data_IF_652004327631
#
_entry.id   IF_652004327631
#
_cell.length_a   1.000
_cell.length_b   1.000
_cell.length_c   1.000
_cell.angle_alpha   90.00
_cell.angle_beta   90.00
_cell.angle_gamma   90.00
#
_symmetry.space_group_name_H-M   'P 1'
#
loop_
_entity.id
_entity.type
_entity.pdbx_description
1 polymer ?
#
# COMPACT_ATOMS: atom_id res chain seq x y z
N UNK A 1 -17.32 -29.16 -6.49
CA UNK A 1 -16.49 -30.77 -7.40
C UNK A 1 -15.48 -30.82 -6.42
N UNK A 2 -15.67 -32.43 -6.33
CA UNK A 2 -14.58 -33.06 -4.95
C UNK A 2 -13.51 -33.65 -5.09
N UNK A 3 -12.23 -33.19 -4.08
CA UNK A 3 -10.76 -32.85 -4.51
C UNK A 3 -10.58 -34.95 -4.10
N UNK A 4 -10.32 -35.00 -5.09
CA UNK A 4 -9.63 -37.05 -4.72
C UNK A 4 -7.76 -36.03 -4.51
N UNK A 5 -7.84 -36.16 -2.77
CA UNK A 5 -6.99 -36.54 -1.94
C UNK A 5 -5.94 -37.38 -1.68
N UNK A 6 -6.24 -38.30 -2.82
CA UNK A 6 -5.82 -40.01 -3.08
C UNK A 6 -4.16 -39.72 -3.32
N UNK A 7 -3.38 -38.71 -3.25
CA UNK A 7 -2.17 -39.13 -2.94
C UNK A 7 -1.54 -39.87 -1.99
N UNK A 8 -1.03 -41.05 -1.85
CA UNK A 8 0.14 -41.59 -0.61
C UNK A 8 0.37 -40.39 0.15
N UNK A 9 0.46 -40.08 1.62
CA UNK A 9 1.30 -40.05 2.44
C UNK A 9 0.71 -38.70 3.39
N UNK A 10 -0.70 -38.66 3.04
CA UNK A 10 -1.15 -37.38 4.73
C UNK A 10 -1.87 -38.23 5.25
N UNK A 11 -1.91 -37.61 6.67
CA UNK A 11 -2.53 -38.13 7.88
C UNK A 11 -3.70 -37.09 7.52
N UNK A 12 -5.08 -37.81 7.55
CA UNK A 12 -6.23 -37.52 7.60
C UNK A 12 -7.70 -37.51 8.27
N UNK A 13 -7.16 -38.66 9.37
CA UNK A 13 -8.07 -39.51 10.88
C UNK A 13 -6.90 -38.83 11.93
N UNK A 14 -7.99 -38.17 12.37
CA UNK A 14 -7.79 -36.88 13.85
C UNK A 14 -8.72 -37.90 15.07
N UNK A 15 -8.57 -37.82 16.27
CA UNK A 15 -9.50 -37.64 17.39
C UNK A 15 -10.04 -37.00 17.65
N UNK A 16 -8.99 -35.75 17.63
CA UNK A 16 -9.13 -34.06 17.92
C UNK A 16 -8.33 -33.24 17.31
N UNK A 17 -9.23 -32.16 16.84
CA UNK A 17 -8.55 -31.54 16.09
C UNK A 17 -8.51 -29.85 16.93
N UNK A 18 -7.18 -29.52 17.24
CA UNK A 18 -7.17 -27.92 17.92
C UNK A 18 -7.06 -26.94 17.09
N UNK A 19 -7.79 -26.05 16.19
CA UNK A 19 -7.08 -24.78 15.39
C UNK A 19 -8.02 -23.55 15.35
N UNK A 20 -7.57 -22.73 14.54
CA UNK A 20 -7.92 -21.41 15.18
C UNK A 20 -9.52 -20.93 14.27
N UNK A 21 -9.61 -21.99 13.13
CA UNK A 21 -10.74 -21.52 12.35
C UNK A 21 -11.26 -23.17 11.63
N UNK A 22 -12.32 -23.98 12.91
CA UNK A 22 -12.53 -25.19 12.69
C UNK A 22 -12.99 -25.41 11.67
N UNK A 23 -14.24 -24.27 11.38
CA UNK A 23 -15.05 -24.48 10.23
C UNK A 23 -14.48 -24.62 8.62
N UNK A 24 -13.07 -24.36 8.65
CA UNK A 24 -11.83 -24.53 7.45
C UNK A 24 -11.47 -26.12 7.45
N UNK A 25 -10.93 -26.22 8.60
CA UNK A 25 -10.26 -27.98 8.90
C UNK A 25 -11.47 -28.84 8.13
N UNK A 26 -12.78 -29.02 8.75
CA UNK A 26 -13.63 -29.55 8.33
C UNK A 26 -13.87 -29.55 7.29
N UNK A 27 -12.87 -29.39 6.40
CA UNK A 27 -13.29 -29.35 4.97
C UNK A 27 -12.68 -30.57 4.46
N UNK A 28 -11.54 -30.50 5.31
CA UNK A 28 -10.24 -31.07 4.82
C UNK A 28 -9.75 -32.23 5.64
N UNK A 29 -9.86 -32.54 6.72
CA UNK A 29 -9.66 -33.52 7.74
C UNK A 29 -11.04 -33.94 8.39
N UNK A 30 -10.65 -35.78 8.52
CA UNK A 30 -11.97 -36.49 9.35
C UNK A 30 -11.09 -36.46 11.28
N UNK A 31 -12.09 -35.35 11.58
CA UNK A 31 -11.53 -35.70 13.42
C UNK A 31 -13.29 -36.33 13.62
N UNK A 32 -13.19 -36.50 15.06
CA UNK A 32 -14.23 -37.04 15.81
C UNK A 32 -14.80 -35.20 16.46
N UNK A 33 -13.66 -34.54 16.98
CA UNK A 33 -13.81 -33.36 17.65
C UNK A 33 -12.63 -32.33 17.17
N UNK A 34 -13.65 -31.21 17.04
CA UNK A 34 -12.91 -29.76 16.49
C UNK A 34 -13.19 -28.98 17.77
N UNK A 35 -12.11 -28.31 17.86
CA UNK A 35 -12.47 -26.95 19.08
C UNK A 35 -11.12 -25.93 18.56
N UNK A 36 -12.39 -25.13 18.31
CA UNK A 36 -11.46 -23.77 18.17
C UNK A 36 -10.41 -23.76 18.94
N UNK A 37 -9.34 -23.45 19.05
CA UNK A 37 -7.99 -22.93 19.23
C UNK A 37 -6.98 -22.14 19.40
N UNK A 38 -7.27 -20.66 19.51
CA UNK A 38 -6.01 -19.94 18.97
C UNK A 38 -5.79 -19.39 20.81
N UNK A 39 -3.90 -19.12 20.53
CA UNK A 39 -3.43 -18.72 21.92
C UNK A 39 -3.61 -17.48 22.38
N UNK A 40 -4.41 -16.66 21.86
CA UNK A 40 -5.47 -15.70 22.19
C UNK A 40 -7.05 -15.26 22.67
N UNK A 41 -7.37 -16.96 22.56
CA UNK A 41 -8.86 -17.28 22.73
C UNK A 41 -9.46 -16.57 23.91
N UNK A 42 -8.80 -16.59 24.94
CA UNK A 42 -8.97 -16.29 26.35
C UNK A 42 -9.49 -14.60 26.69
N UNK A 43 -8.60 -13.66 25.96
CA UNK A 43 -8.85 -12.02 25.79
C UNK A 43 -7.15 -12.12 25.34
N UNK A 44 -6.68 -11.17 24.79
CA UNK A 44 -5.55 -10.40 25.03
C UNK A 44 -4.88 -10.39 25.99
N UNK A 45 -4.21 -10.66 26.62
CA UNK A 45 -3.25 -9.37 28.20
C UNK A 45 -2.60 -8.17 26.88
N UNK A 46 -3.55 -7.32 27.14
CA UNK A 46 -2.56 -5.97 26.21
C UNK A 46 -1.20 -5.50 27.88
N UNK A 47 0.05 -5.52 26.84
CA UNK A 47 1.35 -4.96 27.92
C UNK A 47 1.00 -3.79 27.86
N UNK A 48 1.36 -2.66 29.16
CA UNK A 48 1.77 -1.22 29.32
C UNK A 48 2.91 -0.89 27.60
N UNK A 49 3.75 -1.88 27.40
CA UNK A 49 4.41 -1.64 26.00
C UNK A 49 3.17 -1.41 24.78
N UNK A 50 2.49 -2.06 24.99
CA UNK A 50 1.93 -2.29 23.98
C UNK A 50 1.03 -0.69 23.93
N UNK A 51 0.33 -0.54 25.00
CA UNK A 51 -0.38 0.68 25.31
C UNK A 51 0.54 2.19 24.88
N UNK A 52 1.18 2.09 24.69
CA UNK A 52 2.76 2.89 24.93
C UNK A 52 2.77 3.69 23.56
N UNK A 53 2.62 2.05 22.62
CA UNK A 53 2.51 2.36 21.39
C UNK A 53 1.55 3.26 20.93
N UNK A 54 0.30 2.39 21.25
CA UNK A 54 -0.94 3.71 20.78
C UNK A 54 -0.77 4.93 21.33
N UNK A 55 -0.11 4.92 22.53
CA UNK A 55 -0.63 6.77 22.70
C UNK A 55 0.47 6.91 22.12
N UNK A 56 1.72 6.52 21.46
CA UNK A 56 3.00 7.31 21.11
C UNK A 56 2.42 8.04 19.79
N UNK A 57 1.72 7.06 19.13
CA UNK A 57 1.44 6.85 17.53
C UNK A 57 0.12 7.64 17.45
N UNK A 58 -0.69 7.36 18.35
CA UNK A 58 -2.14 7.91 18.54
C UNK A 58 -3.64 7.41 17.00
N UNK A 59 -2.73 6.03 17.18
CA UNK A 59 -3.42 4.88 16.73
C UNK A 59 -4.68 4.60 17.13
N UNK A 60 -5.53 4.77 15.90
CA UNK A 60 -7.38 4.95 16.40
C UNK A 60 -8.10 3.99 15.13
N UNK A 61 -9.15 3.71 15.84
CA UNK A 61 -10.47 2.66 14.93
C UNK A 61 -10.50 3.34 13.19
N UNK A 62 -9.91 4.51 13.10
CA UNK A 62 -10.12 5.36 11.66
C UNK A 62 -8.92 4.75 10.60
N UNK A 63 -7.46 4.53 11.61
CA UNK A 63 -6.80 4.00 10.71
C UNK A 63 -6.48 2.91 10.26
N UNK A 64 -5.58 2.84 9.35
CA UNK A 64 -5.06 0.89 8.76
C UNK A 64 -3.48 0.55 9.57
N UNK A 65 -3.55 -0.68 9.59
CA UNK A 65 -2.33 -1.11 9.73
C UNK A 65 -1.70 -1.76 8.62
N UNK A 66 -0.57 -1.60 8.16
CA UNK A 66 0.44 -2.24 6.89
C UNK A 66 1.10 -3.19 8.11
N UNK A 67 1.05 -4.57 7.54
CA UNK A 67 2.21 -5.61 7.84
C UNK A 67 2.99 -5.97 7.31
N UNK A 68 4.27 -5.57 7.15
CA UNK A 68 5.39 -5.94 6.17
C UNK A 68 5.37 -7.43 6.19
N UNK A 69 6.45 -8.04 4.95
CA UNK A 69 6.86 -9.69 4.95
C UNK A 69 7.81 -9.41 4.05
N UNK A 70 8.80 -10.26 4.14
CA UNK A 70 10.04 -10.50 3.22
C UNK A 70 10.00 -11.56 2.34
N UNK A 71 9.77 -11.22 1.22
CA UNK A 71 9.81 -12.40 -0.23
C UNK A 71 10.68 -12.48 -0.78
N UNK A 72 11.79 -13.22 -1.57
CA UNK A 72 12.94 -13.28 -2.49
C UNK A 72 12.68 -12.55 -3.48
N UNK A 73 12.53 -11.03 -3.70
CA UNK A 73 12.65 -10.09 -4.65
C UNK A 73 13.61 -9.27 -3.92
N UNK A 74 14.16 -8.45 -4.61
CA UNK A 74 15.37 -7.34 -4.59
C UNK A 74 14.89 -6.35 -3.76
N UNK A 75 15.25 -5.77 -2.92
CA UNK A 75 14.96 -5.50 -2.04
C UNK A 75 14.05 -3.73 -2.39
N UNK A 76 15.03 -3.01 -3.21
CA UNK A 76 14.72 -1.95 -4.10
C UNK A 76 13.37 -2.14 -4.47
N UNK A 77 13.32 -3.08 -5.32
CA UNK A 77 12.06 -3.31 -6.31
C UNK A 77 10.40 -3.66 -5.04
N UNK A 78 10.99 -4.74 -4.44
CA UNK A 78 9.54 -4.92 -3.23
C UNK A 78 9.23 -3.89 -3.01
N UNK A 79 10.59 -3.09 -1.81
CA UNK A 79 9.87 -1.88 -0.65
C UNK A 79 8.98 -0.88 -1.77
N UNK A 80 10.18 -0.38 -3.01
CA UNK A 80 9.30 0.43 -3.37
C UNK A 80 7.79 0.11 -4.01
N UNK A 81 7.91 -0.71 -4.25
CA UNK A 81 6.38 -1.39 -4.67
C UNK A 81 5.20 -1.56 -3.23
N UNK A 82 5.80 -1.69 -2.61
CA UNK A 82 4.98 -1.69 -1.41
C UNK A 82 4.43 0.21 -1.09
N UNK A 83 5.55 0.61 -0.78
CA UNK A 83 5.08 1.94 -0.56
C UNK A 83 4.68 2.55 -1.35
N UNK A 84 4.69 2.45 -3.02
CA UNK A 84 3.71 3.09 -4.11
C UNK A 84 2.37 2.60 -3.88
N UNK A 85 2.18 1.39 -3.52
CA UNK A 85 0.69 0.62 -3.13
C UNK A 85 0.13 1.11 -2.33
N UNK A 86 0.83 1.71 -0.89
CA UNK A 86 0.27 2.46 0.42
C UNK A 86 0.23 4.13 0.23
N UNK A 87 0.93 4.03 -0.82
CA UNK A 87 0.57 5.49 -0.96
C UNK A 87 -0.99 6.19 -1.92
N UNK A 88 -0.95 4.81 -3.03
CA UNK A 88 -1.98 5.07 -3.16
C UNK A 88 -3.09 4.57 -2.46
N UNK A 89 -3.13 4.10 -1.86
CA UNK A 89 -4.46 3.57 -0.63
C UNK A 89 -4.18 4.84 0.22
N UNK A 90 -3.30 5.34 0.63
CA UNK A 90 -3.54 6.54 1.91
C UNK A 90 -4.18 7.39 0.78
N UNK A 91 -4.33 8.15 -0.51
CA UNK A 91 -5.24 9.23 -0.86
C UNK A 91 -6.68 8.65 -1.05
N UNK A 92 -7.09 7.54 -0.57
CA UNK A 92 -8.52 7.31 -0.88
C UNK A 92 -9.42 6.23 0.48
N UNK A 93 -7.86 6.21 1.29
CA UNK A 93 -8.90 6.20 3.09
C UNK A 93 -9.37 7.65 3.87
N UNK A 94 -10.06 7.20 5.03
CA UNK A 94 -9.42 8.11 6.42
C UNK A 94 -8.73 7.78 6.98
N UNK A 95 -7.86 9.12 7.62
CA UNK A 95 -6.70 8.25 8.65
C UNK A 95 -5.50 7.96 7.94
N UNK A 96 -4.84 6.95 8.73
CA UNK A 96 -3.37 7.11 8.38
C UNK A 96 -2.87 5.63 8.49
N UNK A 97 -1.73 4.92 7.24
CA UNK A 97 -1.55 3.51 7.60
C UNK A 97 -0.34 3.52 8.23
N UNK A 98 -0.28 3.09 9.51
CA UNK A 98 0.54 2.77 10.22
C UNK A 98 1.25 1.46 9.81
N UNK A 99 2.60 1.38 9.24
CA UNK A 99 3.20 0.68 9.22
C UNK A 99 4.29 -0.43 9.81
N UNK A 100 4.11 -1.23 10.50
CA UNK A 100 4.92 -2.45 11.02
C UNK A 100 5.65 -3.07 10.37
N UNK A 101 7.05 -3.08 10.27
CA UNK A 101 8.08 -3.61 9.46
C UNK A 101 8.22 -4.93 10.56
N UNK A 102 9.15 -6.26 9.64
CA UNK A 102 9.24 -7.45 10.43
C UNK A 102 10.59 -6.67 11.14
N UNK A 103 10.77 -7.76 12.48
CA UNK A 103 12.26 -7.32 13.33
C UNK A 103 13.82 -7.31 12.26
N UNK A 104 13.46 -8.20 11.33
CA UNK A 104 14.67 -8.27 10.80
C UNK A 104 15.00 -7.33 9.61
N UNK A 105 14.23 -6.76 9.08
CA UNK A 105 13.75 -5.41 8.16
C UNK A 105 14.70 -4.30 9.05
N UNK A 106 13.59 -4.46 10.03
CA UNK A 106 14.51 -2.90 11.08
C UNK A 106 15.85 -3.13 11.76
N UNK A 107 16.04 -4.40 11.40
CA UNK A 107 17.94 -4.49 11.62
C UNK A 107 18.21 -4.21 10.75
N UNK A 108 18.35 -4.26 9.21
CA UNK A 108 18.85 -3.97 7.76
C UNK A 108 18.76 -2.46 7.86
N UNK A 109 19.88 -1.34 8.21
CA UNK A 109 19.96 -0.20 8.41
C UNK A 109 19.28 0.47 6.82
N UNK A 110 19.85 -0.35 5.52
CA UNK A 110 19.65 0.16 4.62
C UNK A 110 18.33 -0.21 4.07
N UNK A 111 17.19 -1.28 4.22
CA UNK A 111 15.96 -1.51 4.69
C UNK A 111 15.23 -0.30 5.20
N UNK A 112 15.96 -0.04 6.67
CA UNK A 112 15.67 0.84 7.45
C UNK A 112 15.39 2.63 6.41
N UNK A 113 16.44 2.65 6.16
CA UNK A 113 16.73 3.90 5.36
C UNK A 113 15.79 4.19 4.44
N UNK A 114 15.67 3.12 3.50
CA UNK A 114 15.32 3.08 2.34
C UNK A 114 13.51 3.41 2.55
N UNK A 115 12.69 2.47 3.43
CA UNK A 115 11.90 2.67 3.59
C UNK A 115 11.35 4.17 4.30
N UNK A 116 11.76 4.46 5.24
CA UNK A 116 11.69 6.07 6.49
C UNK A 116 12.37 7.03 4.84
N UNK A 117 12.79 6.64 3.90
CA UNK A 117 13.59 7.70 2.89
C UNK A 117 11.88 8.01 2.05
N UNK A 118 11.36 6.81 1.70
CA UNK A 118 9.71 6.63 0.94
C UNK A 118 8.91 7.03 1.73
N UNK A 119 8.54 6.72 3.36
CA UNK A 119 7.75 7.93 4.02
C UNK A 119 7.54 8.36 5.17
N UNK A 120 8.66 8.81 5.22
CA UNK A 120 8.75 10.49 6.03
C UNK A 120 8.20 11.84 4.49
N UNK A 121 8.20 10.91 3.80
CA UNK A 121 7.51 11.83 2.43
C UNK A 121 5.77 11.51 2.72
N UNK A 122 5.05 10.94 3.25
CA UNK A 122 3.43 10.97 3.16
C UNK A 122 3.45 10.67 4.62
N UNK A 123 2.83 12.04 5.40
CA UNK A 123 2.39 12.25 7.04
C UNK A 123 1.39 11.00 6.79
N UNK A 124 0.72 10.57 6.21
CA UNK A 124 -0.05 9.77 6.20
C UNK A 124 0.27 7.87 6.60
N UNK A 125 1.33 8.01 5.67
CA UNK A 125 2.26 6.67 5.80
C UNK A 125 3.02 7.04 7.68
N UNK A 126 2.71 5.96 8.16
CA UNK A 126 3.52 6.52 9.58
C UNK A 126 4.19 4.64 9.91
N UNK A 127 5.25 4.60 9.99
CA UNK A 127 6.38 3.98 10.46
C UNK A 127 6.49 3.84 11.99
N UNK A 128 6.13 2.52 12.52
CA UNK A 128 6.35 2.24 14.18
C UNK A 128 7.68 1.77 14.19
N UNK A 129 8.21 2.91 14.52
CA UNK A 129 10.08 2.54 15.00
C UNK A 129 10.61 1.96 16.20
N UNK A 130 8.92 1.17 16.73
CA UNK A 130 9.41 0.97 18.47
C UNK A 130 10.49 -0.78 18.09
N UNK A 131 11.20 -1.00 19.45
CA UNK A 131 11.35 -2.09 19.57
C UNK A 131 10.60 -3.62 18.98
N UNK A 132 10.97 -5.19 18.26
CA UNK A 132 10.08 -5.75 18.26
C UNK A 132 8.96 -6.13 19.06
N UNK A 133 7.81 -6.03 18.58
CA UNK A 133 6.59 -6.21 19.20
C UNK A 133 5.87 -6.90 18.31
N UNK A 134 4.80 -8.15 19.13
CA UNK A 134 3.32 -8.82 18.21
C UNK A 134 2.44 -7.74 17.69
N UNK A 135 2.11 -8.51 16.61
CA UNK A 135 0.68 -7.06 15.80
C UNK A 135 -0.39 -7.34 16.85
N UNK A 136 -0.77 -8.51 16.62
CA UNK A 136 -1.67 -8.59 17.39
C UNK A 136 -2.82 -8.29 18.33
N UNK A 137 -1.86 -8.17 19.86
CA UNK A 137 -2.17 -6.97 20.64
C UNK A 137 -2.84 -5.58 20.39
N UNK A 138 -1.78 -5.08 19.30
CA UNK A 138 -1.86 -3.11 19.02
C UNK A 138 -3.48 -3.41 18.06
N UNK A 139 -3.52 -4.75 17.71
CA UNK A 139 -5.31 -4.63 16.76
C UNK A 139 -6.51 -4.79 17.62
N UNK A 140 -6.20 -5.36 18.73
CA UNK A 140 -7.10 -6.10 19.49
C UNK A 140 -7.50 -4.42 20.38
N UNK A 141 -6.00 -4.23 20.75
CA UNK A 141 -6.44 -2.73 21.44
C UNK A 141 -6.75 -1.59 20.62
N UNK A 142 -6.70 -1.14 19.51
CA UNK A 142 -7.00 -0.10 18.74
C UNK A 142 -8.54 -0.33 17.42
N UNK A 143 -8.38 -1.59 17.76
CA UNK A 143 -9.52 -1.59 16.33
C UNK A 143 -9.26 -1.36 15.20
N UNK A 144 -8.14 -1.05 14.35
CA UNK A 144 -7.97 -0.40 13.68
C UNK A 144 -9.15 -0.59 12.64
N UNK A 145 -9.55 0.32 11.30
CA UNK A 145 -10.52 0.41 10.11
C UNK A 145 -10.07 -0.99 9.74
N UNK A 146 -8.64 -0.93 9.37
CA UNK A 146 -8.26 -2.26 8.28
C UNK A 146 -6.79 -2.39 8.38
N UNK A 147 -6.95 -3.75 8.44
CA UNK A 147 -5.18 -4.68 8.48
C UNK A 147 -5.07 -5.05 6.41
N UNK A 148 -3.73 -4.14 6.47
CA UNK A 148 -3.14 -4.56 5.51
C UNK A 148 -1.75 -5.50 5.48
N UNK A 149 -2.04 -6.14 4.50
CA UNK A 149 -0.66 -7.13 4.42
C UNK A 149 -0.92 -7.71 2.65
N UNK A 150 0.54 -8.37 2.45
CA UNK A 150 0.47 -9.58 0.95
C UNK A 150 -0.35 -10.62 1.44
N UNK A 151 0.14 -11.48 2.51
CA UNK A 151 -0.21 -13.06 2.54
C UNK A 151 -0.23 -12.74 4.17
N UNK A 152 -0.03 -11.87 5.51
CA UNK A 152 0.40 -12.27 6.25
C UNK A 152 -0.71 -12.90 7.12
N UNK A 153 -0.38 -13.72 7.94
CA UNK A 153 -1.11 -14.61 8.92
C UNK A 153 -1.91 -13.41 9.68
N UNK A 154 -1.37 -12.49 10.26
CA UNK A 154 -1.94 -12.18 10.85
C UNK A 154 -2.93 -10.74 10.51
N UNK A 155 -3.34 -11.14 8.96
CA UNK A 155 -4.53 -11.00 8.22
C UNK A 155 -5.74 -11.65 8.44
N UNK A 156 -5.32 -13.51 8.45
CA UNK A 156 -6.00 -14.24 8.86
C UNK A 156 -6.42 -14.41 10.58
N UNK A 157 -5.89 -13.78 11.40
CA UNK A 157 -6.47 -14.07 12.58
C UNK A 157 -6.82 -12.75 12.74
N UNK A 158 -6.60 -11.65 12.29
CA UNK A 158 -7.45 -10.52 12.57
C UNK A 158 -9.48 -10.29 12.86
N UNK A 159 -9.43 -11.37 12.34
CA UNK A 159 -11.16 -11.13 12.42
C UNK A 159 -11.47 -12.16 13.96
N UNK A 160 -10.45 -12.56 14.52
CA UNK A 160 -9.93 -13.17 15.63
C UNK A 160 -9.96 -12.46 16.67
N UNK A 161 -9.55 -11.32 16.43
CA UNK A 161 -9.09 -10.07 17.20
C UNK A 161 -10.11 -8.95 17.81
N UNK A 162 -10.34 -8.50 16.21
CA UNK A 162 -11.49 -7.45 16.35
C UNK A 162 -11.91 -7.85 14.94
N UNK A 163 -13.84 -7.76 15.48
CA UNK A 163 -14.22 -8.36 14.11
C UNK A 163 -14.92 -7.75 12.95
N UNK A 164 -14.89 -6.00 13.65
CA UNK A 164 -15.11 -5.16 12.50
C UNK A 164 -14.20 -4.46 11.98
N UNK A 165 -12.46 -4.93 12.12
CA UNK A 165 -11.58 -4.14 11.09
C UNK A 165 -11.67 -5.30 9.78
N UNK A 166 -11.40 -4.14 8.77
CA UNK A 166 -11.28 -5.24 7.85
C UNK A 166 -9.70 -5.56 7.26
N UNK A 167 -10.02 -7.03 6.47
CA UNK A 167 -8.37 -7.39 6.33
C UNK A 167 -8.46 -7.15 4.71
N UNK A 168 -7.32 -6.89 4.11
CA UNK A 168 -7.12 -6.06 3.02
C UNK A 168 -5.62 -7.31 2.16
N UNK A 169 -5.86 -7.48 1.39
CA UNK A 169 -4.58 -8.18 0.74
C UNK A 169 -4.05 -7.28 -0.45
N UNK A 170 -2.80 -6.76 0.12
CA UNK A 170 -2.43 -5.96 -1.81
C UNK A 170 -1.42 -6.97 -2.57
N UNK A 171 -1.43 -8.26 -2.31
CA UNK A 171 -0.49 -9.47 -2.52
C UNK A 171 -0.61 -9.84 -4.19
N UNK A 172 -2.01 -8.90 -4.88
CA UNK A 172 -2.09 -9.15 -6.49
C UNK A 172 -1.20 -7.70 -7.11
N UNK A 173 -1.75 -6.72 -6.53
CA UNK A 173 -1.66 -5.59 -6.84
C UNK A 173 -0.04 -5.49 -6.84
N UNK A 174 0.91 -6.06 -5.76
CA UNK A 174 2.33 -5.94 -5.84
C UNK A 174 3.05 -6.86 -6.87
N UNK A 175 2.36 -8.10 -7.38
CA UNK A 175 2.74 -9.40 -8.37
C UNK A 175 2.58 -8.04 -9.30
N UNK A 176 1.32 -7.75 -9.58
CA UNK A 176 1.17 -7.05 -11.04
C UNK A 176 2.36 -6.04 -11.01
N UNK A 177 2.38 -5.32 -10.33
CA UNK A 177 3.33 -4.09 -10.30
C UNK A 177 4.45 -4.60 -10.59
N UNK A 178 5.12 -5.55 -9.92
CA UNK A 178 6.09 -6.35 -9.83
C UNK A 178 6.66 -6.57 -11.69
N UNK A 179 5.76 -8.15 -11.94
CA UNK A 179 5.64 -7.85 -13.14
C UNK A 179 5.68 -7.36 -14.51
N UNK A 180 5.12 -6.20 -14.14
CA UNK A 180 4.74 -5.00 -14.82
C UNK A 180 6.27 -3.78 -15.13
N UNK A 181 7.13 -3.66 -14.48
CA UNK A 181 7.98 -3.13 -13.78
C UNK A 181 9.65 -3.70 -13.84
N UNK A 182 9.70 -4.88 -13.44
CA UNK A 182 10.52 -5.68 -13.37
C UNK A 182 10.60 -7.23 -13.30
N UNK A 183 10.24 -7.71 -14.90
CA UNK A 183 10.16 -9.08 -14.82
C UNK A 183 10.68 -10.15 -14.66
N UNK A 184 12.31 -9.92 -14.41
CA UNK A 184 12.90 -10.68 -14.18
C UNK A 184 13.03 -11.22 -12.48
N UNK A 185 12.16 -10.57 -11.47
CA UNK A 185 12.18 -10.90 -10.08
C UNK A 185 11.52 -11.67 -9.50
N UNK A 186 11.42 -12.43 -9.05
CA UNK A 186 10.55 -13.99 -8.69
C UNK A 186 9.89 -13.61 -7.66
N UNK A 187 8.67 -13.68 -7.74
CA UNK A 187 7.34 -13.60 -6.71
C UNK A 187 6.58 -14.98 -6.77
N UNK A 188 7.20 -16.08 -6.96
CA UNK A 188 6.81 -17.05 -6.71
C UNK A 188 5.98 -17.67 -5.48
N UNK A 189 6.66 -17.32 -4.51
CA UNK A 189 6.41 -17.59 -3.29
C UNK A 189 5.44 -16.52 -2.69
N UNK A 190 5.31 -15.41 -3.11
CA UNK A 190 3.95 -14.96 -2.85
C UNK A 190 2.80 -15.14 -3.22
N UNK A 191 2.90 -15.81 -4.37
CA UNK A 191 2.01 -16.30 -5.56
C UNK A 191 1.49 -17.31 -4.34
N UNK A 192 2.01 -18.26 -4.37
CA UNK A 192 1.83 -19.68 -3.46
C UNK A 192 1.52 -18.89 -2.05
N UNK A 193 1.50 -17.88 -1.13
CA UNK A 193 1.22 -17.51 0.04
C UNK A 193 -0.29 -16.70 -0.68
N UNK A 194 -0.26 -15.85 -1.48
CA UNK A 194 -1.58 -15.77 -1.92
C UNK A 194 -2.77 -16.75 -1.93
N UNK A 195 -2.31 -17.73 -2.49
CA UNK A 195 -3.31 -18.91 -2.86
C UNK A 195 -3.96 -19.53 -1.21
N UNK A 196 -2.77 -19.41 -0.44
CA UNK A 196 -3.39 -19.82 1.02
C UNK A 196 -4.82 -18.85 1.31
N UNK A 197 -3.99 -17.77 1.29
CA UNK A 197 -4.92 -16.14 1.75
C UNK A 197 -6.27 -16.16 1.25
N UNK A 198 -6.34 -16.46 -0.57
CA UNK A 198 -7.81 -16.69 -1.09
C UNK A 198 -8.78 -18.13 -0.67
N UNK A 199 -8.45 -18.35 0.75
CA UNK A 199 -9.33 -19.53 0.86
C UNK A 199 -10.07 -19.09 2.09
N UNK A 200 -9.86 -17.36 2.45
CA UNK A 200 -10.27 -16.99 3.60
C UNK A 200 -11.45 -16.07 3.50
N UNK A 201 -12.63 -15.98 2.62
CA UNK A 201 -13.56 -15.52 2.35
C UNK A 201 -13.67 -13.99 3.12
N UNK A 202 -13.35 -13.89 4.22
CA UNK A 202 -12.90 -12.23 4.98
C UNK A 202 -11.81 -11.30 4.39
N UNK A 203 -11.06 -12.14 3.71
CA UNK A 203 -9.74 -11.28 3.13
C UNK A 203 -10.17 -11.04 1.94
N UNK A 204 -10.40 -9.45 1.79
CA UNK A 204 -10.71 -8.98 0.63
C UNK A 204 -9.70 -9.16 -0.26
N UNK A 205 -9.04 -9.37 -1.38
CA UNK A 205 -8.34 -9.51 -2.16
C UNK A 205 -7.79 -8.54 -3.46
N UNK A 206 -7.35 -7.36 -3.16
CA UNK A 206 -7.28 -6.24 -4.03
C UNK A 206 -6.37 -6.71 -5.65
N UNK A 207 -7.47 -6.16 -6.36
CA UNK A 207 -6.81 -6.38 -7.89
C UNK A 207 -6.37 -4.97 -8.43
N UNK A 208 -7.08 -4.20 -7.60
CA UNK A 208 -6.22 -2.74 -7.76
C UNK A 208 -7.11 -1.96 -6.80
N UNK A 209 -6.36 -0.42 -6.91
CA UNK A 209 -6.29 0.30 -5.97
C UNK A 209 -8.77 0.60 -5.23
N UNK A 210 -9.19 0.40 -6.68
CA UNK A 210 -10.61 1.04 -6.66
C UNK A 210 -11.05 -0.21 -6.18
N UNK A 211 -10.75 -1.34 -6.00
CA UNK A 211 -11.53 -2.09 -5.82
C UNK A 211 -11.67 -2.25 -4.08
N UNK A 212 -10.79 -1.74 -3.48
CA UNK A 212 -10.36 -2.20 -2.18
C UNK A 212 -11.46 -1.22 -0.85
N UNK A 213 -11.63 -0.06 -1.32
CA UNK A 213 -11.64 0.97 -0.42
C UNK A 213 -12.90 2.14 -0.56
N UNK A 214 -14.07 2.15 -0.08
CA UNK A 214 -15.07 2.61 -0.27
C UNK A 214 -14.85 4.49 -0.68
N UNK A 215 -15.40 4.39 -2.20
CA UNK A 215 -14.86 5.51 -3.06
C UNK A 215 -15.57 6.89 -2.46
N UNK A 216 -15.88 7.28 -1.28
CA UNK A 216 -16.56 8.55 -0.82
C UNK A 216 -15.19 9.74 -0.97
N UNK A 217 -15.02 9.86 -2.25
CA UNK A 217 -14.06 11.08 -3.00
C UNK A 217 -13.88 11.83 -1.66
N UNK A 218 -12.56 11.71 -0.86
CA UNK A 218 -12.36 11.90 0.45
C UNK A 218 -11.78 13.59 -0.13
N UNK A 219 -12.98 14.44 0.88
CA UNK A 219 -12.61 15.69 1.32
C UNK A 219 -11.67 16.28 2.40
N UNK A 220 -10.00 15.92 2.14
CA UNK A 220 -9.19 15.86 3.33
C UNK A 220 -9.87 17.23 4.16
N UNK A 221 -9.63 17.08 5.31
CA UNK A 221 -9.37 18.07 6.27
C UNK A 221 -7.82 18.94 6.10
N UNK A 222 -7.09 18.31 5.48
CA UNK A 222 -5.64 18.88 5.24
C UNK A 222 -5.31 19.89 4.16
N UNK A 223 -5.75 21.39 4.74
CA UNK A 223 -5.98 22.05 3.78
C UNK A 223 -4.93 22.20 2.28
N UNK A 224 -5.52 22.95 1.58
CA UNK A 224 -4.54 23.10 0.06
C UNK A 224 -3.48 23.75 0.27
N UNK A 225 -2.90 24.22 1.18
CA UNK A 225 -1.81 25.18 1.68
C UNK A 225 -0.60 23.89 2.03
N UNK A 226 -1.25 23.14 2.73
CA UNK A 226 -0.02 22.02 3.29
C UNK A 226 0.21 21.09 2.47
N UNK A 227 -0.35 20.70 1.60
CA UNK A 227 -0.54 19.97 0.27
C UNK A 227 0.31 20.75 -0.65
N UNK A 228 0.20 21.90 -1.17
CA UNK A 228 1.21 22.60 -2.00
C UNK A 228 2.26 22.86 -1.40
N UNK A 229 2.49 23.09 0.00
CA UNK A 229 4.02 23.23 1.03
C UNK A 229 4.65 21.67 1.07
N UNK A 230 4.00 20.49 1.25
CA UNK A 230 4.36 19.56 1.10
C UNK A 230 4.64 19.24 -0.50
N UNK A 231 4.21 19.90 -1.49
CA UNK A 231 4.83 19.03 -2.98
C UNK A 231 5.62 19.89 -3.20
N UNK A 232 5.83 21.61 -2.58
CA UNK A 232 7.11 22.32 -2.85
C UNK A 232 8.59 21.54 -2.01
N UNK A 233 7.91 21.24 -1.23
CA UNK A 233 9.43 20.75 -0.14
C UNK A 233 10.08 19.29 -0.71
N UNK A 234 8.70 18.45 -1.05
CA UNK A 234 9.14 17.58 -1.73
C UNK A 234 10.19 17.89 -3.10
N UNK A 235 9.70 18.41 -3.64
CA UNK A 235 10.42 19.06 -5.27
C UNK A 235 11.94 19.76 -4.92
N UNK A 236 12.04 20.36 -3.82
CA UNK A 236 13.24 20.89 -2.97
C UNK A 236 14.17 19.96 -2.92
N UNK A 237 13.98 18.83 -2.28
CA UNK A 237 14.57 17.48 -2.14
C UNK A 237 14.74 16.84 -3.34
N UNK A 238 14.45 17.41 -4.25
CA UNK A 238 14.77 16.23 -5.74
C UNK A 238 13.50 14.68 -5.83
N UNK A 239 12.54 14.73 -4.87
CA UNK A 239 11.88 13.74 -4.76
C UNK A 239 10.62 14.04 -5.65
N UNK A 240 10.97 14.03 -6.89
CA UNK A 240 9.79 13.88 -7.50
C UNK A 240 8.52 13.17 -7.94
N UNK A 241 8.87 12.21 -7.60
CA UNK A 241 7.49 10.71 -7.49
C UNK A 241 6.50 11.66 -6.21
N UNK A 242 7.13 11.81 -4.95
CA UNK A 242 6.31 12.84 -3.84
C UNK A 242 5.44 13.98 -4.02
N UNK A 243 6.59 14.94 -4.60
CA UNK A 243 6.07 16.12 -5.26
C UNK A 243 4.72 15.95 -6.60
N UNK A 244 4.63 14.93 -7.13
CA UNK A 244 3.81 14.28 -7.85
C UNK A 244 2.63 14.67 -7.15
N UNK A 245 2.58 13.25 -6.23
CA UNK A 245 1.39 12.80 -5.34
C UNK A 245 0.92 14.01 -4.48
N UNK A 246 1.53 14.84 -3.69
CA UNK A 246 0.68 15.54 -3.03
C UNK A 246 -0.02 17.14 -4.09
N UNK A 247 0.55 17.23 -5.54
CA UNK A 247 0.46 18.11 -6.24
C UNK A 247 -1.21 17.08 -6.47
N UNK A 248 -1.27 16.12 -6.93
CA UNK A 248 -2.36 15.45 -7.36
C UNK A 248 -3.22 15.67 -5.86
N UNK A 249 -3.19 15.61 -4.49
CA UNK A 249 -4.00 15.51 -3.48
C UNK A 249 -4.79 17.08 -3.60
N UNK A 250 -3.40 18.29 -3.62
CA UNK A 250 -4.07 19.28 -3.43
C UNK A 250 -5.05 19.70 -4.96
N UNK A 251 -4.98 18.80 -5.94
CA UNK A 251 -5.56 19.32 -6.96
C UNK A 251 -7.13 18.66 -7.38
N UNK A 252 -7.47 18.24 -6.26
CA UNK A 252 -9.54 17.64 -6.07
C UNK A 252 -10.28 18.42 -7.10
N UNK A 253 -10.07 18.32 -8.51
CA UNK A 253 -10.58 19.21 -9.63
C UNK A 253 -10.56 20.85 -9.43
N UNK A 254 -9.26 21.50 -8.89
CA UNK A 254 -8.75 23.10 -8.77
C UNK A 254 -8.12 23.33 -10.10
N UNK A 255 -8.85 23.92 -10.67
CA UNK A 255 -8.22 24.07 -12.51
C UNK A 255 -6.84 24.56 -12.63
N UNK A 256 -6.81 26.01 -10.94
CA UNK A 256 -5.83 26.48 -11.17
C UNK A 256 -4.29 25.33 -11.04
N UNK A 257 -4.21 24.77 -10.07
CA UNK A 257 -3.61 23.84 -9.61
C UNK A 257 -2.84 22.73 -10.69
N UNK A 258 -3.71 22.81 -11.87
CA UNK A 258 -3.21 21.94 -12.67
C UNK A 258 -2.05 22.55 -14.15
N UNK A 259 -1.95 24.12 -14.14
CA UNK A 259 -1.03 24.78 -14.72
C UNK A 259 0.18 24.65 -14.02
N UNK A 260 0.50 23.84 -12.95
CA UNK A 260 1.25 23.88 -12.12
C UNK A 260 2.12 22.15 -12.12
N UNK A 261 1.03 21.33 -12.49
CA UNK A 261 1.50 20.21 -12.75
C UNK A 261 2.21 20.18 -14.42
N UNK A 262 1.63 20.58 -15.19
CA UNK A 262 2.21 20.65 -16.68
C UNK A 262 3.84 21.40 -16.82
N UNK A 263 4.15 22.22 -16.36
CA UNK A 263 5.54 23.04 -16.41
C UNK A 263 6.13 22.41 -15.47
N UNK A 264 5.65 21.57 -14.55
CA UNK A 264 6.88 21.06 -13.82
C UNK A 264 6.78 19.41 -14.28
N UNK A 265 6.15 19.08 -14.67
CA UNK A 265 6.18 17.22 -15.09
C UNK A 265 7.49 17.31 -16.23
N UNK A 266 7.84 18.29 -16.56
CA UNK A 266 8.86 18.51 -17.63
C UNK A 266 10.13 18.92 -16.78
N UNK A 267 10.10 19.69 -15.75
CA UNK A 267 11.20 19.89 -14.83
C UNK A 267 11.80 18.36 -14.63
N UNK A 268 10.78 17.54 -13.87
CA UNK A 268 11.02 16.44 -13.50
C UNK A 268 11.45 15.51 -14.60
N UNK A 269 11.16 15.23 -15.71
CA UNK A 269 11.36 14.55 -16.85
C UNK A 269 12.90 14.66 -17.53
N UNK A 270 13.02 16.26 -17.68
CA UNK A 270 14.38 16.18 -18.18
C UNK A 270 15.27 16.17 -17.67
N UNK A 271 15.48 16.18 -16.46
CA UNK A 271 16.76 15.85 -15.22
C UNK A 271 16.35 14.40 -14.93
N UNK A 272 15.14 13.34 -15.07
CA UNK A 272 15.13 12.00 -14.99
C UNK A 272 15.19 11.23 -16.34
N UNK A 273 15.24 12.01 -17.42
CA UNK A 273 15.28 10.99 -18.72
C UNK A 273 14.07 10.24 -18.86
N UNK A 274 13.04 9.93 -17.96
CA UNK A 274 11.85 9.03 -18.38
C UNK A 274 10.83 8.92 -19.37
N UNK A 275 10.50 8.20 -20.13
CA UNK A 275 9.37 8.33 -21.27
C UNK A 275 8.20 8.30 -20.41
N UNK A 276 7.61 9.37 -19.92
CA UNK A 276 6.12 9.44 -19.12
C UNK A 276 5.40 10.12 -21.09
N UNK A 277 4.23 9.22 -21.49
CA UNK A 277 3.54 9.66 -22.56
C UNK A 277 2.40 10.73 -22.42
N UNK A 278 2.32 12.20 -21.93
CA UNK A 278 1.49 12.68 -21.82
C UNK A 278 -0.01 12.38 -22.67
N UNK A 279 -1.05 12.30 -22.27
CA UNK A 279 -2.07 11.72 -23.27
C UNK A 279 -2.61 12.96 -23.90
N UNK A 280 -3.41 12.88 -25.22
CA UNK A 280 -4.31 14.33 -26.29
C UNK A 280 -4.60 15.13 -25.44
N UNK A 281 -5.67 14.43 -24.85
CA UNK A 281 -6.81 15.45 -23.95
C UNK A 281 -6.12 16.55 -22.97
N UNK A 282 -4.47 16.10 -22.34
CA UNK A 282 -3.61 16.61 -21.44
C UNK A 282 -3.44 17.43 -22.05
N UNK A 283 -2.69 17.68 -23.19
CA UNK A 283 -1.87 19.08 -24.01
C UNK A 283 -2.75 20.11 -24.63
N UNK A 284 -4.19 19.58 -24.55
CA UNK A 284 -5.35 20.45 -25.46
C UNK A 284 -5.68 21.13 -24.32
N UNK A 285 -5.69 20.87 -23.13
CA UNK A 285 -6.18 21.76 -22.05
C UNK A 285 -4.73 22.25 -21.52
N UNK A 286 -3.82 21.95 -21.36
CA UNK A 286 -2.41 22.82 -21.36
C UNK A 286 -2.47 24.16 -21.86
N UNK A 287 -2.40 23.82 -23.44
CA UNK A 287 -3.01 24.93 -24.60
C UNK A 287 -3.78 26.19 -23.67
N UNK A 288 -5.01 25.67 -23.37
CA UNK A 288 -6.00 26.85 -23.28
C UNK A 288 -5.40 27.39 -22.29
N UNK A 289 -4.53 27.08 -20.67
CA UNK A 289 -4.43 27.52 -20.03
C UNK A 289 -2.86 28.70 -20.04
N UNK A 290 -2.38 27.94 -20.84
CA UNK A 290 -0.90 28.78 -21.16
C UNK A 290 -1.40 29.99 -21.52
N UNK A 291 -2.22 30.53 -21.93
CA UNK A 291 -2.49 32.05 -22.31
C UNK A 291 -2.54 32.62 -21.12
N UNK A 292 -2.54 32.19 -20.07
CA UNK A 292 -2.34 33.22 -18.28
C UNK A 292 -1.11 33.15 -17.67
N UNK A 293 0.18 31.91 -18.69
CA UNK A 293 1.50 31.57 -18.32
C UNK A 293 2.38 33.02 -18.60
N UNK A 294 3.19 33.15 -17.83
CA UNK A 294 4.01 34.38 -17.74
C UNK A 294 5.28 33.91 -19.49
N UNK A 295 6.32 34.67 -19.79
CA UNK A 295 7.12 34.53 -20.84
C UNK A 295 7.49 33.60 -20.42
N UNK A 296 8.49 33.59 -19.72
CA UNK A 296 9.29 32.15 -19.18
C UNK A 296 8.43 30.86 -19.35
N UNK A 297 7.56 31.05 -18.51
CA UNK A 297 6.77 29.29 -18.95
C UNK A 297 5.88 29.16 -20.16
N UNK A 298 5.40 30.12 -21.06
CA UNK A 298 5.20 30.34 -22.18
C UNK A 298 5.85 29.33 -23.13
N UNK A 299 7.57 29.80 -22.96
CA UNK A 299 8.43 29.34 -23.75
C UNK A 299 8.75 28.20 -23.40
N UNK A 300 8.70 27.69 -22.15
CA UNK A 300 8.68 26.10 -21.25
C UNK A 300 7.98 25.09 -21.98
N UNK A 301 6.44 25.60 -22.05
CA UNK A 301 5.40 24.74 -22.90
C UNK A 301 5.54 24.59 -23.96
N UNK A 302 5.90 25.75 -25.16
CA UNK A 302 6.06 25.50 -26.29
C UNK A 302 7.47 24.43 -26.70
N UNK A 303 8.60 24.35 -25.90
CA UNK A 303 9.30 23.42 -26.01
C UNK A 303 8.61 21.74 -25.67
N UNK A 304 8.10 22.05 -24.57
CA UNK A 304 7.38 20.68 -24.33
C UNK A 304 6.48 20.45 -25.60
N UNK A 305 5.67 21.27 -25.90
CA UNK A 305 4.82 20.36 -26.79
C UNK A 305 5.62 20.22 -28.12
N UNK A 306 6.42 20.65 -28.97
CA UNK A 306 7.39 20.14 -29.59
C UNK A 306 7.72 18.45 -29.82
N UNK A 307 8.66 18.89 -28.53
CA UNK A 307 9.07 17.41 -27.96
C UNK A 307 8.36 16.44 -27.94
N UNK A 308 7.22 16.98 -27.33
CA UNK A 308 6.18 15.65 -27.40
C UNK A 308 5.56 15.34 -28.92
N UNK A 309 5.70 15.99 -29.97
CA UNK A 309 4.91 15.70 -31.14
C UNK A 309 6.21 14.94 -31.97
N UNK A 310 7.85 15.57 -31.62
CA UNK A 310 8.28 14.75 -32.73
C UNK A 310 8.81 13.20 -32.05
N UNK A 311 8.14 12.87 -30.68
CA UNK A 311 8.60 11.75 -30.22
C UNK A 311 7.02 10.91 -30.55
N UNK A 312 5.90 11.46 -30.51
CA UNK A 312 4.87 10.97 -31.01
C UNK A 312 4.68 10.33 -32.98
N UNK A 313 5.32 11.29 -33.53
CA UNK A 313 5.30 10.97 -34.69
C UNK A 313 6.61 10.29 -35.10
N UNK A 314 7.64 9.86 -34.58
CA UNK A 314 8.50 8.66 -34.92
C UNK A 314 8.48 7.25 -34.37
N UNK A 315 7.41 7.08 -33.98
CA UNK A 315 6.46 5.61 -33.64
C UNK A 315 5.32 5.37 -33.80
N UNK A 316 4.80 5.59 -35.23
CA UNK A 316 4.01 5.27 -36.25
C UNK A 316 4.31 4.80 -37.42
#
# INVERSE_FOLDING_TARGET
>A
MGNNLHQKGYFDKFDILHVAFPEYAKKIFNANEYHRFFAHSGGISTSQSIAKIQDKYRISQNDYIFVSQRYPVSDEVYYKTIVETLNQMSLRIEGKIFIKLHPKEMENKNIMSLFLNMVTINPRLVVINEPPFLIDPLIYLTTPKGIIGLTSTSIVYTPLLSPTTQCLSIGQIVIDSIHHTAQQENTALIEEHLEIVKQFDFIKILSSIEDGIDTNSFKTEETLEMLLKSAEYAYKNKNFYQAIFYWQLASNNDLSVLGYKSLWYYNALNKVKQNYKMKYLEINYIERISLYFNDKDKMIWQNIKNDFFKYSLCNQ
#
